data_IF_887606796355
#
_entry.id   IF_887606796355
#
_cell.length_a   1.000
_cell.length_b   1.000
_cell.length_c   1.000
_cell.angle_alpha   90.00
_cell.angle_beta   90.00
_cell.angle_gamma   90.00
#
_symmetry.space_group_name_H-M   'P 1'
#
loop_
_entity.id
_entity.type
_entity.pdbx_description
1 polymer ?
#
# COMPACT_ATOMS: atom_id res chain seq x y z
N UNK A 1 20.87 -9.73 -1.07
CA UNK A 1 19.77 -8.84 -0.39
C UNK A 1 20.34 -8.74 1.34
N UNK A 2 20.40 -7.96 1.56
CA UNK A 2 20.31 -7.27 3.18
C UNK A 2 19.53 -7.71 4.05
N UNK A 3 19.37 -7.74 5.45
CA UNK A 3 18.38 -8.73 6.27
C UNK A 3 17.89 -7.30 7.32
N UNK A 4 16.53 -7.47 7.53
CA UNK A 4 16.28 -6.83 8.47
C UNK A 4 16.83 -6.19 9.64
N UNK A 5 17.48 -7.15 10.13
CA UNK A 5 18.18 -7.00 11.42
C UNK A 5 19.15 -5.85 10.98
N UNK A 6 19.30 -5.76 10.09
CA UNK A 6 20.98 -5.42 8.96
C UNK A 6 21.16 -3.49 9.44
N UNK A 7 19.35 -3.11 9.30
CA UNK A 7 19.19 -1.42 9.70
C UNK A 7 18.69 -1.57 10.73
N UNK A 8 19.14 -0.69 11.63
CA UNK A 8 18.16 0.45 13.00
C UNK A 8 16.80 0.71 12.91
N UNK A 9 15.90 0.21 12.83
CA UNK A 9 13.96 0.63 12.98
C UNK A 9 13.90 1.71 14.43
N UNK A 10 13.39 2.90 14.05
CA UNK A 10 12.84 3.21 15.10
C UNK A 10 11.41 2.11 15.52
N UNK A 11 11.05 2.77 17.02
CA UNK A 11 9.87 1.94 17.72
C UNK A 11 8.75 2.49 17.60
N UNK A 12 8.76 3.76 16.37
CA UNK A 12 7.31 4.58 16.55
C UNK A 12 8.07 4.98 14.78
N UNK A 13 6.97 5.47 14.25
CA UNK A 13 7.15 6.20 12.82
C UNK A 13 5.87 7.16 12.82
N UNK A 14 6.18 8.61 11.84
CA UNK A 14 4.67 9.32 12.52
C UNK A 14 5.30 9.83 10.83
N UNK A 15 4.37 10.98 10.10
CA UNK A 15 4.14 11.84 9.53
C UNK A 15 5.02 13.17 9.83
N UNK A 16 5.82 13.75 8.93
CA UNK A 16 6.51 14.75 9.19
C UNK A 16 5.86 15.59 7.87
N UNK A 17 5.12 16.98 8.57
CA UNK A 17 4.59 17.80 7.64
C UNK A 17 6.02 18.91 6.62
N UNK A 18 7.22 18.91 7.26
CA UNK A 18 8.23 19.61 6.50
C UNK A 18 8.84 18.32 5.51
N UNK A 19 8.72 16.80 5.54
CA UNK A 19 9.21 16.00 4.67
C UNK A 19 8.83 15.58 2.96
N UNK A 20 7.96 16.63 2.80
CA UNK A 20 7.07 16.72 1.46
C UNK A 20 6.56 15.46 1.29
N UNK A 21 5.93 15.04 2.49
CA UNK A 21 5.00 13.98 2.82
C UNK A 21 5.47 12.32 2.38
N UNK A 22 7.06 12.52 2.03
CA UNK A 22 7.72 11.48 1.34
C UNK A 22 8.41 10.27 2.95
N UNK A 23 8.44 10.93 4.28
CA UNK A 23 9.18 10.71 5.52
C UNK A 23 8.33 8.98 5.64
N UNK A 24 7.66 8.51 5.78
CA UNK A 24 7.09 7.60 5.84
C UNK A 24 7.36 6.45 4.73
N UNK A 25 7.60 6.83 3.64
CA UNK A 25 7.90 5.79 2.55
C UNK A 25 9.36 5.94 2.69
N UNK A 26 9.91 6.73 2.47
CA UNK A 26 11.96 6.81 2.51
C UNK A 26 12.38 5.89 3.73
N UNK A 27 11.97 6.64 4.93
CA UNK A 27 12.60 5.64 5.83
C UNK A 27 11.93 4.96 6.79
N UNK A 28 10.65 3.96 6.25
CA UNK A 28 10.05 2.51 6.29
C UNK A 28 9.42 1.84 5.23
N UNK A 29 9.02 2.30 4.15
CA UNK A 29 8.22 1.49 3.66
C UNK A 29 9.22 0.45 2.32
N UNK A 30 9.99 1.71 1.66
CA UNK A 30 10.44 1.41 0.59
C UNK A 30 12.25 0.65 1.19
N UNK A 31 12.55 0.96 2.61
CA UNK A 31 13.91 0.04 3.28
C UNK A 31 13.37 -1.09 3.60
N UNK A 32 12.49 -1.11 3.48
CA UNK A 32 11.64 -2.47 4.69
C UNK A 32 11.25 -3.96 2.96
N UNK A 33 10.56 -3.35 2.39
CA UNK A 33 10.36 -3.57 1.15
C UNK A 33 11.87 -3.93 0.31
N UNK A 34 12.68 -3.26 0.29
CA UNK A 34 14.32 -4.00 -0.03
C UNK A 34 14.79 -5.01 0.59
N UNK A 35 14.25 -5.13 1.70
CA UNK A 35 15.19 -6.42 2.71
C UNK A 35 14.18 -7.25 2.76
N UNK A 36 13.05 -7.14 2.40
CA UNK A 36 12.23 -8.87 2.31
C UNK A 36 11.69 -9.31 1.08
N UNK A 37 11.06 -10.97 1.32
CA UNK A 37 11.03 -11.99 0.37
C UNK A 37 9.59 -11.72 0.40
N UNK A 38 8.85 -11.41 1.32
CA UNK A 38 7.58 -11.25 1.99
C UNK A 38 7.12 -10.34 2.47
N UNK A 39 5.84 -9.35 2.04
CA UNK A 39 5.16 -8.72 2.58
C UNK A 39 3.91 -8.90 2.57
N UNK A 40 3.05 -9.12 3.47
CA UNK A 40 2.12 -9.29 4.48
C UNK A 40 1.44 -8.16 4.95
N UNK A 41 0.06 -7.71 4.26
CA UNK A 41 -0.88 -6.55 4.56
C UNK A 41 -2.04 -6.82 4.77
N UNK A 42 -2.44 -6.28 6.20
CA UNK A 42 -3.93 -5.91 6.36
C UNK A 42 -4.51 -4.98 6.37
N UNK A 43 -5.35 -4.35 5.85
CA UNK A 43 -5.84 -2.98 5.73
C UNK A 43 -7.11 -2.53 5.13
N UNK A 44 -7.84 -2.12 5.93
CA UNK A 44 -9.22 -1.03 5.66
C UNK A 44 -9.36 -0.79 4.57
N UNK A 45 -8.43 0.39 3.42
CA UNK A 45 -8.78 0.21 2.27
C UNK A 45 -7.21 -0.43 1.53
N UNK A 46 -7.69 -0.38 0.16
CA UNK A 46 -5.96 -0.41 -0.68
C UNK A 46 -6.48 0.25 -2.03
N UNK A 47 -5.53 0.88 -2.18
CA UNK A 47 -5.56 1.63 -3.30
C UNK A 47 -4.10 0.96 -4.62
N UNK A 48 -4.16 0.92 -5.73
CA UNK A 48 -2.86 0.53 -6.37
C UNK A 48 -1.70 2.34 -6.39
N UNK A 49 -2.33 2.57 -6.41
CA UNK A 49 -1.70 4.32 -6.24
C UNK A 49 -0.62 3.86 -4.96
N UNK A 50 -0.84 3.21 -3.73
CA UNK A 50 0.05 2.63 -2.53
C UNK A 50 1.65 1.87 -3.31
N UNK A 51 0.99 1.27 -4.34
CA UNK A 51 2.12 0.41 -5.09
C UNK A 51 3.06 1.06 -5.70
N UNK A 52 2.31 2.17 -6.47
CA UNK A 52 3.56 3.67 -7.16
C UNK A 52 4.07 4.36 -6.73
N UNK A 53 3.72 4.46 -5.15
CA UNK A 53 4.71 4.99 -4.19
C UNK A 53 5.94 4.40 -3.45
N UNK A 54 5.25 2.91 -3.65
CA UNK A 54 6.80 2.31 -3.02
C UNK A 54 7.37 1.61 -4.06
N UNK A 55 6.90 2.09 -5.59
CA UNK A 55 7.70 1.43 -6.38
C UNK A 55 9.01 0.79 -6.79
N UNK A 56 9.87 1.64 -5.89
CA UNK A 56 11.13 1.06 -6.18
C UNK A 56 11.62 -0.02 -4.77
N UNK A 57 10.98 -0.19 -3.79
CA UNK A 57 11.06 -1.04 -2.57
C UNK A 57 10.04 -2.45 -3.47
N UNK A 58 8.84 -2.33 -4.12
CA UNK A 58 8.52 -3.60 -4.39
C UNK A 58 9.28 -4.03 -5.97
N UNK A 59 9.81 -3.37 -6.59
CA UNK A 59 10.74 -3.98 -7.61
C UNK A 59 12.41 -4.57 -6.72
N UNK A 60 12.12 -4.08 -5.85
CA UNK A 60 13.86 -4.68 -5.32
C UNK A 60 13.00 -5.85 -4.27
N UNK A 61 11.81 -5.96 -3.96
CA UNK A 61 11.17 -6.87 -3.30
C UNK A 61 11.11 -8.25 -4.56
N UNK A 62 10.47 -7.86 -5.68
CA UNK A 62 10.63 -8.96 -7.03
C UNK A 62 12.04 -9.26 -7.19
N UNK A 63 12.67 -8.72 -7.32
CA UNK A 63 14.09 -9.11 -7.82
C UNK A 63 14.69 -9.69 -6.48
N UNK A 64 14.02 -9.63 -5.69
CA UNK A 64 14.55 -10.97 -4.44
C UNK A 64 13.63 -12.42 -4.97
N UNK A 65 13.19 -12.24 -5.56
CA UNK A 65 12.06 -13.14 -5.80
C UNK A 65 10.51 -12.93 -5.17
N UNK A 66 10.49 -12.14 -3.91
CA UNK A 66 9.65 -12.05 -3.16
C UNK A 66 7.60 -11.65 -3.94
N UNK A 67 6.91 -11.43 -2.84
CA UNK A 67 5.88 -11.66 -2.64
C UNK A 67 4.98 -10.69 -2.18
N UNK A 68 4.18 -10.40 -1.96
CA UNK A 68 3.49 -9.41 -1.28
C UNK A 68 1.59 -10.18 -1.15
N UNK A 69 1.36 -10.48 -0.09
CA UNK A 69 -0.11 -10.97 0.59
C UNK A 69 -0.80 -10.01 1.23
N UNK A 70 -2.51 -9.11 0.52
CA UNK A 70 -2.77 -8.49 1.12
C UNK A 70 -4.52 -8.85 1.44
N UNK A 71 -4.44 -9.01 3.04
CA UNK A 71 -5.91 -9.12 3.11
C UNK A 71 -7.12 -7.52 3.41
N UNK A 72 -7.86 -7.47 2.61
CA UNK A 72 -8.27 -5.86 2.51
C UNK A 72 -9.17 -6.17 2.85
N UNK A 73 -10.18 -4.76 3.57
CA UNK A 73 -11.67 -4.55 4.02
C UNK A 73 -12.68 -4.75 2.10
N UNK A 74 -13.72 -4.55 2.25
CA UNK A 74 -14.76 -4.67 1.33
C UNK A 74 -14.49 -3.32 0.25
N UNK A 75 -13.87 -2.13 1.25
CA UNK A 75 -14.15 -0.83 0.39
C UNK A 75 -12.55 -0.62 -0.54
N UNK A 76 -13.22 -1.15 -2.07
CA UNK A 76 -11.88 -0.64 -2.80
C UNK A 76 -11.89 0.05 -4.41
N UNK A 77 -11.29 0.76 -4.44
CA UNK A 77 -11.33 1.96 -5.25
C UNK A 77 -11.76 1.43 -7.29
N UNK A 78 -12.34 2.23 -7.30
CA UNK A 78 -13.20 2.22 -9.40
C UNK A 78 -12.10 2.40 -10.14
N UNK A 79 -10.72 3.17 -9.58
CA UNK A 79 -9.66 3.19 -10.36
C UNK A 79 -9.14 1.63 -10.65
N UNK A 80 -9.12 0.95 -9.75
CA UNK A 80 -8.47 0.02 -9.96
C UNK A 80 -8.98 -1.23 -10.48
N UNK A 81 -10.41 -0.95 -10.11
CA UNK A 81 -11.56 -2.14 -10.95
C UNK A 81 -11.43 -2.97 -12.57
N UNK A 82 -10.95 -2.47 -13.28
CA UNK A 82 -10.69 -2.37 -14.56
C UNK A 82 -9.15 -3.59 -14.58
N UNK A 83 -8.83 -3.51 -13.85
CA UNK A 83 -7.83 -4.77 -13.39
C UNK A 83 -8.14 -5.89 -12.35
N UNK A 84 -8.88 -5.49 -11.41
CA UNK A 84 -9.20 -6.56 -10.38
C UNK A 84 -10.34 -7.10 -10.67
N UNK A 85 -11.51 -6.91 -11.36
CA UNK A 85 -11.98 -7.83 -11.81
C UNK A 85 -11.67 -8.52 -13.29
N UNK A 86 -10.49 -8.65 -13.94
CA UNK A 86 -9.98 -9.51 -14.55
C UNK A 86 -9.46 -10.63 -13.85
N UNK A 87 -9.66 -11.05 -12.50
CA UNK A 87 -8.67 -11.67 -11.79
C UNK A 87 -9.05 -13.22 -11.51
N UNK A 88 -9.95 -13.85 -12.50
CA UNK A 88 -10.28 -15.30 -12.34
C UNK A 88 -9.39 -16.16 -13.19
N UNK A 89 -9.85 -17.62 -13.43
CA UNK A 89 -9.14 -18.17 -13.60
C UNK A 89 -9.05 -18.41 -14.94
N UNK A 90 -10.34 -17.90 -16.26
CA UNK A 90 -10.30 -17.27 -17.10
C UNK A 90 -9.63 -16.31 -17.61
N UNK A 91 -9.02 -15.61 -16.77
CA UNK A 91 -8.77 -14.02 -16.64
C UNK A 91 -7.18 -14.16 -16.43
N UNK A 92 -6.51 -14.67 -16.57
CA UNK A 92 -5.26 -14.80 -16.48
C UNK A 92 -4.70 -14.14 -18.50
N UNK A 93 -5.40 -15.36 -19.02
CA UNK A 93 -5.18 -14.97 -20.20
C UNK A 93 -5.70 -13.42 -21.00
N UNK A 94 -6.90 -12.99 -19.74
CA UNK A 94 -7.34 -11.47 -20.25
C UNK A 94 -6.44 -10.88 -19.79
N UNK A 95 -5.79 -10.79 -18.87
CA UNK A 95 -4.48 -9.61 -18.59
C UNK A 95 -3.38 -10.12 -18.94
N UNK A 96 -2.87 -10.64 -19.91
CA UNK A 96 -2.06 -10.95 -20.96
C UNK A 96 -2.60 -10.30 -22.55
N UNK A 97 -4.10 -9.98 -22.41
CA UNK A 97 -4.59 -9.12 -23.48
C UNK A 97 -4.67 -7.61 -23.36
N UNK A 98 -4.82 -7.23 -21.92
CA UNK A 98 -5.06 -5.79 -21.37
C UNK A 98 -3.54 -5.31 -22.14
N UNK A 99 -3.92 -4.18 -23.28
CA UNK A 99 -3.18 -3.31 -23.41
C UNK A 99 -2.39 -1.95 -22.67
N UNK A 100 -1.03 -2.63 -22.18
CA UNK A 100 -0.55 -2.00 -20.92
C UNK A 100 -0.10 -0.25 -21.41
N UNK A 101 -0.08 0.14 -22.25
CA UNK A 101 0.14 1.23 -23.32
C UNK A 101 -1.16 1.91 -22.79
N UNK A 102 -2.23 1.57 -22.68
CA UNK A 102 -3.71 2.58 -22.14
C UNK A 102 -3.71 2.48 -20.70
N UNK A 103 -2.74 2.17 -19.67
CA UNK A 103 -3.39 1.92 -18.19
C UNK A 103 -2.21 2.77 -18.16
N UNK A 104 -2.79 3.59 -16.64
CA UNK A 104 -1.52 4.49 -16.11
C UNK A 104 -0.91 3.25 -15.40
N UNK A 105 0.27 3.97 -15.15
CA UNK A 105 1.65 3.33 -14.71
C UNK A 105 1.51 2.83 -12.89
N UNK A 106 0.56 3.14 -12.36
CA UNK A 106 -0.04 2.59 -10.86
C UNK A 106 -0.67 0.96 -11.81
N UNK A 107 -1.73 1.36 -12.55
CA UNK A 107 -2.33 0.20 -13.49
C UNK A 107 -1.53 -0.92 -13.84
N UNK A 108 -0.42 -0.08 -14.47
CA UNK A 108 0.20 -1.43 -15.30
C UNK A 108 1.63 -2.33 -13.50
N UNK A 109 1.34 -1.41 -13.00
CA UNK A 109 2.55 -1.55 -11.70
C UNK A 109 1.28 -3.28 -11.03
N UNK A 110 0.21 -2.90 -11.12
CA UNK A 110 -0.95 -3.82 -10.14
C UNK A 110 -0.74 -4.75 -11.49
N UNK A 111 -1.03 -4.71 -12.27
CA UNK A 111 -1.31 -5.64 -13.49
C UNK A 111 -0.39 -6.26 -13.81
N UNK A 112 0.79 -6.01 -13.55
CA UNK A 112 1.94 -6.97 -13.28
C UNK A 112 2.34 -7.64 -12.56
N UNK A 113 2.07 -7.51 -11.03
CA UNK A 113 2.17 -8.14 -9.96
C UNK A 113 1.33 -9.40 -9.76
N UNK A 114 0.67 -8.90 -10.34
CA UNK A 114 -0.84 -10.14 -10.67
C UNK A 114 -0.45 -11.11 -11.56
N UNK A 115 -0.40 -10.81 -12.79
CA UNK A 115 0.33 -11.44 -14.00
C UNK A 115 1.47 -12.26 -13.27
N UNK A 116 2.71 -11.49 -12.80
CA UNK A 116 3.43 -12.54 -12.28
C UNK A 116 3.36 -13.68 -10.86
N UNK A 117 2.27 -13.50 -10.62
CA UNK A 117 1.77 -14.00 -9.45
C UNK A 117 2.57 -13.35 -8.12
N UNK A 118 2.72 -12.46 -8.02
CA UNK A 118 3.67 -11.80 -6.93
C UNK A 118 2.61 -10.98 -5.99
N UNK A 119 1.30 -10.90 -6.39
CA UNK A 119 0.63 -9.84 -5.37
C UNK A 119 -0.39 -11.09 -5.22
N UNK A 120 -1.24 -11.38 -4.03
CA UNK A 120 -2.57 -12.04 -3.86
C UNK A 120 -3.23 -11.25 -2.91
N UNK A 121 -4.78 -11.26 -3.08
CA UNK A 121 -5.38 -10.22 -2.52
C UNK A 121 -6.69 -11.09 -2.10
N UNK A 122 -7.02 -11.12 -0.64
CA UNK A 122 -8.36 -11.55 -0.44
C UNK A 122 -9.07 -10.37 0.58
N UNK A 123 -10.32 -10.46 0.06
CA UNK A 123 -11.11 -9.62 0.78
C UNK A 123 -11.85 -9.96 2.11
N UNK A 124 -11.69 -9.28 3.18
CA UNK A 124 -12.28 -9.74 4.21
C UNK A 124 -13.27 -8.88 4.86
N UNK A 125 -14.76 -9.78 4.85
CA UNK A 125 -15.84 -9.67 5.41
C UNK A 125 -15.96 -10.10 6.96
N UNK A 126 -16.43 -9.21 7.84
CA UNK A 126 -17.05 -9.74 9.28
C UNK A 126 -18.39 -10.57 9.49
N UNK A 127 -18.24 -11.09 10.18
CA UNK A 127 -19.28 -12.40 9.90
C UNK A 127 -20.63 -11.44 10.41
N UNK A 128 -21.84 -11.98 10.00
CA UNK A 128 -22.97 -11.67 10.38
C UNK A 128 -23.05 -11.76 11.90
N UNK A 129 -24.04 -10.47 12.20
CA UNK A 129 -23.74 -10.56 13.74
C UNK A 129 -22.46 -9.63 14.54
N UNK A 130 -20.93 -9.89 14.13
CA UNK A 130 -19.74 -9.29 14.28
C UNK A 130 -20.01 -7.75 14.69
N UNK A 131 -19.31 -7.37 13.52
CA UNK A 131 -18.87 -5.93 12.78
C UNK A 131 -19.22 -5.35 12.14
N UNK A 132 -19.31 -4.34 11.78
CA UNK A 132 -20.43 -3.43 10.50
C UNK A 132 -18.64 -3.56 9.71
N UNK A 133 -18.26 -3.09 10.03
CA UNK A 133 -16.32 -3.18 8.86
C UNK A 133 -15.29 -3.63 9.51
N UNK A 134 -14.63 -4.09 8.51
CA UNK A 134 -13.34 -4.46 8.51
C UNK A 134 -11.83 -3.43 8.52
N UNK A 135 -11.65 -2.71 9.75
CA UNK A 135 -10.37 -1.45 9.42
C UNK A 135 -9.28 -1.39 10.49
N UNK A 136 -8.70 -3.03 10.76
CA UNK A 136 -7.22 -3.29 11.01
C UNK A 136 -6.01 -2.57 9.66
N UNK A 137 -5.04 -2.25 10.88
CA UNK A 137 -4.32 -2.13 9.58
C UNK A 137 -2.80 -2.14 10.13
N UNK A 138 -1.99 -3.21 9.94
CA UNK A 138 -1.13 -3.99 10.39
C UNK A 138 -0.13 -4.75 9.02
N UNK A 139 1.20 -4.51 9.04
CA UNK A 139 1.87 -5.15 8.17
C UNK A 139 2.74 -5.74 8.51
N UNK A 140 3.82 -6.58 7.89
CA UNK A 140 4.65 -7.87 8.08
C UNK A 140 5.59 -8.03 7.02
N UNK A 141 6.50 -7.35 7.48
CA UNK A 141 7.62 -7.65 6.32
C UNK A 141 8.72 -9.22 7.01
N UNK A 142 8.89 -9.69 5.69
CA UNK A 142 9.92 -11.36 6.34
C UNK A 142 11.07 -11.31 5.13
N UNK A 143 12.19 -11.62 5.80
CA UNK A 143 13.54 -11.51 5.18
C UNK A 143 13.71 -13.10 5.09
N UNK A 144 14.44 -13.42 4.18
CA UNK A 144 15.55 -14.70 3.99
C UNK A 144 16.19 -15.42 4.90
N UNK A 145 15.84 -14.70 5.80
CA UNK A 145 17.10 -14.96 7.63
C UNK A 145 15.61 -15.56 8.72
N UNK A 146 14.92 -15.41 8.20
CA UNK A 146 13.86 -15.94 9.36
C UNK A 146 13.33 -14.45 10.18
N UNK A 147 13.94 -13.16 9.68
CA UNK A 147 13.61 -12.21 10.31
C UNK A 147 12.48 -11.09 9.83
N UNK A 148 11.16 -11.31 10.85
CA UNK A 148 10.19 -10.31 11.08
C UNK A 148 10.18 -8.72 11.21
N UNK A 149 9.42 -8.45 10.58
CA UNK A 149 9.10 -6.42 11.00
C UNK A 149 8.03 -6.14 10.97
N UNK A 150 7.16 -6.32 12.61
CA UNK A 150 5.74 -5.36 11.98
C UNK A 150 5.62 -4.44 12.48
N UNK A 151 4.44 -3.96 12.02
CA UNK A 151 3.85 -2.26 12.49
C UNK A 151 2.32 -2.81 12.09
N UNK A 152 2.04 -1.72 13.50
CA UNK A 152 0.51 -1.55 13.35
C UNK A 152 -0.05 0.34 13.67
N UNK A 153 -1.09 0.08 13.16
CA UNK A 153 -1.41 2.02 13.61
C UNK A 153 -2.42 2.23 12.66
N UNK A 154 -2.47 3.96 11.97
CA UNK A 154 -3.26 4.49 11.51
C UNK A 154 -3.48 4.53 10.13
N UNK A 155 -2.15 4.06 9.30
CA UNK A 155 -1.85 4.07 7.98
C UNK A 155 -2.43 2.88 6.75
N UNK A 156 -3.29 3.47 5.92
CA UNK A 156 -3.65 2.68 5.25
C UNK A 156 -3.29 2.31 3.88
N UNK A 157 -3.07 1.36 3.17
CA UNK A 157 -2.53 0.71 1.86
C UNK A 157 -3.02 1.69 0.75
N UNK A 158 -2.92 2.98 0.94
CA UNK A 158 -3.14 4.52 -0.03
C UNK A 158 -2.07 5.43 -0.40
N UNK A 159 -1.79 6.20 -1.05
CA UNK A 159 -0.99 7.02 -1.10
C UNK A 159 -1.63 8.17 -0.14
N UNK A 160 -2.82 8.03 0.02
CA UNK A 160 -2.92 9.31 1.52
C UNK A 160 -2.19 8.88 2.84
N UNK A 161 -2.86 7.62 2.99
CA UNK A 161 -1.86 7.04 3.94
C UNK A 161 -0.43 7.23 4.12
N UNK A 162 0.07 6.75 3.04
CA UNK A 162 1.80 6.74 2.87
C UNK A 162 2.25 8.23 3.28
N UNK A 163 1.35 9.17 2.24
CA UNK A 163 2.00 10.64 2.11
C UNK A 163 1.35 11.73 2.29
N UNK A 164 -0.07 11.57 2.75
CA UNK A 164 -0.94 12.84 2.98
C UNK A 164 -1.65 12.92 4.11
N UNK A 165 -1.95 11.79 4.62
CA UNK A 165 -2.26 12.17 6.04
C UNK A 165 -1.31 12.28 7.20
N UNK A 166 -1.90 12.64 8.55
CA UNK A 166 -1.13 12.35 9.52
C UNK A 166 -1.15 11.16 10.27
N UNK A 167 -0.42 10.47 9.79
CA UNK A 167 -0.08 8.61 10.00
C UNK A 167 0.54 8.21 11.38
N UNK A 168 0.51 7.44 12.73
CA UNK A 168 1.64 6.81 13.22
C UNK A 168 1.33 5.71 13.72
N UNK A 169 1.96 5.04 13.56
CA UNK A 169 1.86 3.46 13.75
C UNK A 169 3.90 3.14 14.66
N UNK A 170 3.23 1.82 15.63
CA UNK A 170 4.18 1.56 16.07
C UNK A 170 5.34 0.09 15.49
N UNK A 171 6.26 -0.67 15.72
CA UNK A 171 7.25 -1.45 14.27
C UNK A 171 7.80 -2.06 15.71
N UNK A 172 7.59 -3.64 15.73
CA UNK A 172 7.81 -4.69 16.38
C UNK A 172 9.12 -5.56 15.88
N UNK A 173 9.94 -5.69 16.33
CA UNK A 173 11.01 -6.90 15.64
C UNK A 173 11.36 -8.17 16.00
N UNK A 174 11.36 -9.03 15.41
CA UNK A 174 11.54 -10.23 15.99
C UNK A 174 12.71 -10.85 16.37
N UNK A 175 13.72 -9.65 16.08
CA UNK A 175 15.36 -10.29 16.38
C UNK A 175 15.59 -9.73 18.06
N UNK A 176 14.65 -8.41 18.81
CA UNK A 176 14.58 -7.64 19.94
C UNK A 176 13.86 -8.25 21.02
N UNK A 177 14.45 -8.92 22.33
CA UNK A 177 14.22 -9.06 23.62
C UNK A 177 12.23 -8.20 23.67
N UNK A 178 11.84 -9.33 23.87
CA UNK A 178 10.46 -8.55 24.26
C UNK A 178 9.42 -8.04 22.86
N UNK A 179 10.61 -7.81 21.91
CA UNK A 179 9.08 -7.48 20.64
C UNK A 179 8.89 -8.77 20.34
N UNK A 180 9.45 -9.60 20.11
CA UNK A 180 8.81 -10.88 19.46
C UNK A 180 7.56 -11.34 19.73
N UNK A 181 7.60 -11.33 21.28
CA UNK A 181 5.82 -11.77 21.09
C UNK A 181 4.71 -10.91 20.39
N UNK A 182 5.19 -9.50 20.09
CA UNK A 182 4.19 -9.02 19.55
C UNK A 182 4.52 -9.68 18.19
N UNK A 183 4.98 -9.68 17.41
CA UNK A 183 5.50 -9.94 15.74
C UNK A 183 4.58 -10.80 15.48
N UNK A 184 5.25 -12.64 16.88
CA UNK A 184 4.27 -13.67 16.64
C UNK A 184 3.07 -13.61 16.70
N UNK A 185 2.04 -12.57 17.81
CA UNK A 185 1.02 -12.23 17.38
C UNK A 185 0.20 -11.77 16.47
N UNK A 186 1.07 -10.77 15.38
CA UNK A 186 0.87 -10.14 14.12
C UNK A 186 0.75 -11.05 13.53
N UNK A 187 1.82 -12.01 13.15
CA UNK A 187 1.58 -12.81 12.12
C UNK A 187 0.84 -14.37 12.43
N UNK A 188 0.29 -14.49 13.42
CA UNK A 188 -0.60 -15.69 13.70
C UNK A 188 -2.30 -14.87 13.54
N UNK A 189 -2.27 -13.49 13.60
CA UNK A 189 -3.20 -12.76 13.01
C UNK A 189 -3.61 -12.74 11.82
N UNK A 190 -2.61 -12.72 11.10
CA UNK A 190 -2.33 -12.22 9.47
C UNK A 190 -2.79 -14.03 9.26
N UNK A 191 -2.45 -15.28 9.55
CA UNK A 191 -2.66 -16.28 8.61
C UNK A 191 -3.86 -17.09 9.55
N UNK A 192 -4.77 -16.80 10.86
CA UNK A 192 -5.63 -16.84 10.47
C UNK A 192 -6.62 -16.51 9.81
N UNK A 193 -6.16 -14.81 9.62
CA UNK A 193 -7.23 -14.58 8.23
C UNK A 193 -7.10 -15.03 6.63
N UNK A 194 -5.60 -15.14 6.67
CA UNK A 194 -5.38 -15.57 5.34
C UNK A 194 -5.86 -16.92 5.17
N UNK A 195 -5.81 -18.04 6.10
CA UNK A 195 -6.29 -19.53 6.11
C UNK A 195 -8.31 -19.38 6.18
N UNK A 196 -8.78 -18.15 6.33
CA UNK A 196 -9.76 -18.36 6.77
C UNK A 196 -10.46 -18.66 7.83
N UNK A 197 -9.56 -19.36 9.23
CA UNK A 197 -10.11 -19.40 10.34
C UNK A 197 -9.99 -18.46 11.19
N UNK A 198 -10.16 -17.23 10.87
CA UNK A 198 -10.44 -16.12 12.21
C UNK A 198 -12.39 -16.11 12.52
N UNK A 199 -12.19 -16.54 13.62
CA UNK A 199 -13.52 -16.76 14.46
C UNK A 199 -15.14 -15.97 14.06
N UNK A 200 -14.69 -14.87 13.92
CA UNK A 200 -15.22 -13.55 13.43
C UNK A 200 -15.02 -12.23 11.72
N UNK A 201 -14.54 -13.37 11.09
CA UNK A 201 -14.47 -12.48 10.11
C UNK A 201 -14.07 -13.58 8.75
N UNK A 202 -15.05 -13.72 7.72
CA UNK A 202 -14.61 -14.39 6.71
C UNK A 202 -13.68 -13.88 5.53
N UNK A 203 -13.35 -14.64 4.98
CA UNK A 203 -12.15 -13.86 3.71
C UNK A 203 -12.33 -14.91 2.65
N UNK A 204 -12.55 -14.43 1.49
CA UNK A 204 -13.05 -14.64 0.22
C UNK A 204 -11.32 -14.36 -0.30
N UNK A 205 -11.07 -15.25 -1.57
CA UNK A 205 -10.40 -14.99 -2.71
C UNK A 205 -11.11 -13.70 -3.55
N UNK A 206 -9.99 -12.53 -3.78
CA UNK A 206 -10.71 -11.14 -5.04
C UNK A 206 -11.98 -11.58 -5.99
N UNK A 207 -11.38 -12.42 -6.79
CA UNK A 207 -12.53 -13.13 -7.72
C UNK A 207 -13.95 -13.49 -6.93
N UNK A 208 -13.75 -14.08 -6.14
CA UNK A 208 -15.08 -15.11 -5.42
C UNK A 208 -15.53 -13.87 -4.63
N UNK A 209 -15.22 -12.61 -4.38
CA UNK A 209 -15.71 -11.64 -3.47
C UNK A 209 -16.25 -10.48 -5.04
N UNK A 210 -15.69 -10.39 -5.88
CA UNK A 210 -16.43 -9.54 -6.96
C UNK A 210 -17.57 -10.61 -7.53
N UNK A 211 -17.29 -11.93 -7.58
CA UNK A 211 -18.66 -12.72 -7.90
C UNK A 211 -19.97 -12.67 -7.27
N UNK A 212 -19.60 -12.53 -5.99
CA UNK A 212 -20.74 -12.35 -4.89
C UNK A 212 -21.17 -11.04 -5.06
N UNK A 213 -20.48 -10.26 -5.63
CA UNK A 213 -20.92 -8.52 -5.04
C UNK A 213 -20.54 -8.13 -3.53
N UNK A 214 -19.23 -9.05 -3.01
CA UNK A 214 -18.97 -8.01 -1.65
C UNK A 214 -18.09 -6.47 -1.72
N UNK A 215 -17.77 -6.38 -2.84
CA UNK A 215 -17.20 -5.39 -2.92
C UNK A 215 -17.85 -3.78 -2.68
N UNK A 216 -17.43 -2.80 -2.16
CA UNK A 216 -18.04 -1.75 -2.21
C UNK A 216 -17.34 -1.15 -3.26
N UNK A 217 -17.43 -0.12 -4.54
CA UNK A 217 -16.55 0.13 -5.13
C UNK A 217 -16.57 1.71 -4.79
N UNK A 218 -15.55 2.31 -4.14
CA UNK A 218 -15.41 3.41 -3.63
C UNK A 218 -15.41 4.52 -5.01
N UNK A 219 -15.55 5.45 -5.05
CA UNK A 219 -15.09 6.67 -5.99
C UNK A 219 -13.30 6.78 -6.06
N UNK A 220 -12.63 7.55 -6.63
CA UNK A 220 -11.21 6.95 -7.11
C UNK A 220 -10.54 7.73 -6.23
N UNK A 221 -9.56 7.70 -5.67
CA UNK A 221 -8.57 9.22 -5.41
C UNK A 221 -8.63 10.16 -6.02
N UNK A 222 -8.78 11.21 -5.41
CA UNK A 222 -8.69 12.81 -6.19
C UNK A 222 -7.54 12.81 -7.57
N UNK A 223 -8.33 13.52 -8.21
CA UNK A 223 -7.32 12.86 -9.87
C UNK A 223 -5.95 13.84 -9.40
N UNK A 224 -5.89 14.40 -8.40
CA UNK A 224 -4.05 15.15 -8.02
C UNK A 224 -3.62 13.95 -7.48
N UNK A 225 -3.96 12.92 -6.61
CA UNK A 225 -3.39 12.04 -6.46
C UNK A 225 -2.97 11.15 -6.86
N UNK A 226 -4.15 10.13 -8.54
CA UNK A 226 -3.48 9.43 -9.49
C UNK A 226 -2.42 10.25 -10.42
N UNK A 227 -2.81 11.76 -10.40
CA UNK A 227 -1.54 11.80 -11.36
C UNK A 227 -0.18 12.45 -10.43
N UNK A 228 -0.19 12.54 -8.63
CA UNK A 228 1.54 12.15 -8.51
C UNK A 228 1.63 10.94 -8.52
N UNK A 229 0.88 9.69 -8.16
CA UNK A 229 0.97 8.30 -8.56
C UNK A 229 2.03 7.83 -9.20
N UNK A 230 1.48 8.53 -10.99
CA UNK A 230 1.71 8.35 -11.49
C UNK A 230 3.10 8.74 -11.58
N UNK A 231 3.29 9.91 -11.34
CA UNK A 231 4.91 10.98 -11.59
C UNK A 231 5.82 10.15 -10.62
N UNK A 232 5.60 9.57 -9.55
CA UNK A 232 6.27 8.78 -8.51
C UNK A 232 6.70 7.55 -9.60
N UNK A 233 5.65 6.64 -10.22
CA UNK A 233 5.92 5.76 -10.88
C UNK A 233 6.79 5.43 -12.16
N UNK A 234 6.93 6.95 -12.53
CA UNK A 234 8.15 7.29 -13.85
C UNK A 234 9.24 7.71 -13.11
N UNK A 235 9.54 7.82 -11.86
CA UNK A 235 11.03 8.45 -11.34
C UNK A 235 10.71 10.09 -11.36
N UNK A 236 9.76 10.84 -11.95
CA UNK A 236 9.58 12.21 -11.72
C UNK A 236 9.30 12.74 -10.26
N UNK A 237 9.94 13.43 -9.80
CA UNK A 237 9.89 14.62 -8.37
C UNK A 237 8.48 14.77 -7.86
N UNK A 238 7.58 14.46 -7.23
CA UNK A 238 5.93 15.38 -7.27
C UNK A 238 6.56 16.68 -6.82
N UNK A 239 5.68 17.81 -7.85
CA UNK A 239 6.29 19.26 -7.54
C UNK A 239 5.70 19.28 -5.83
N UNK A 240 7.03 19.54 -5.36
CA UNK A 240 6.91 20.44 -3.97
C UNK A 240 5.63 21.68 -3.82
N UNK A 241 5.33 21.64 -2.75
CA UNK A 241 4.26 22.73 -2.36
C UNK A 241 5.02 24.26 -2.28
N UNK A 242 6.35 24.31 -2.29
CA UNK A 242 7.24 25.09 -2.47
C UNK A 242 7.44 25.46 -4.21
N UNK A 243 7.29 24.72 -4.81
CA UNK A 243 7.06 25.17 -6.25
C UNK A 243 5.57 25.42 -6.75
N UNK A 244 4.74 25.00 -5.89
CA UNK A 244 3.42 25.74 -6.30
C UNK A 244 3.24 26.79 -5.96
N UNK A 245 4.18 27.21 -4.26
CA UNK A 245 4.15 28.70 -4.16
C UNK A 245 4.97 30.10 -4.76
N UNK A 246 6.15 28.92 -5.67
CA UNK A 246 7.02 30.21 -6.58
C UNK A 246 5.92 30.46 -7.70
N UNK A 247 5.01 29.45 -8.59
CA UNK A 247 4.43 29.60 -9.07
C UNK A 247 3.26 30.97 -9.17
N UNK A 248 2.52 30.68 -7.84
CA UNK A 248 1.76 31.82 -7.60
C UNK A 248 2.91 33.56 -7.60
N UNK A 249 3.98 32.67 -6.75
CA UNK A 249 4.74 34.08 -6.50
C UNK A 249 5.20 35.13 -7.93
N UNK A 250 5.20 34.26 -8.94
CA UNK A 250 5.71 35.17 -10.11
C UNK A 250 4.72 35.81 -11.37
N UNK A 251 3.42 35.45 -10.56
CA UNK A 251 2.58 36.52 -11.68
C UNK A 251 2.48 37.59 -11.64
N UNK A 252 2.57 38.84 -12.95
CA UNK A 252 3.33 39.98 -13.19
C UNK A 252 2.87 40.54 -11.89
N UNK A 253 3.88 41.44 -11.31
CA UNK A 253 3.21 42.67 -10.48
C UNK A 253 2.95 43.64 -11.81
N UNK A 254 2.00 43.79 -11.34
CA UNK A 254 1.22 45.10 -11.77
C UNK A 254 1.40 46.57 -11.23
N UNK A 255 2.77 47.07 -11.78
CA UNK A 255 2.95 48.46 -11.02
C UNK A 255 1.48 49.50 -10.91
N UNK A 256 1.32 49.46 -9.61
CA UNK A 256 -0.21 50.22 -9.56
C UNK A 256 -0.39 50.85 -8.12
N UNK A 257 0.49 52.07 -7.08
CA UNK A 257 -0.21 53.02 -6.98
C UNK A 257 0.01 53.06 -5.44
N UNK A 258 0.60 53.70 -5.01
CA UNK A 258 1.13 54.54 -3.53
C UNK A 258 0.29 55.83 -4.30
N UNK A 259 -0.66 56.33 -3.24
CA UNK A 259 -0.93 57.04 -3.22
C UNK A 259 -1.88 57.56 -2.01
N UNK A 260 -1.12 58.18 -1.13
CA UNK A 260 -1.84 59.28 0.45
C UNK A 260 -2.01 58.40 1.54
#
# INVERSE_FOLDING_TARGET
MQPLNGRSWSPIYESRPNSGGTYLVDEFYVPALERSVRYDRIAGYFSSTALAVASQGIDALLEHGGEMRLVVGTDLYKSDKPVLERLGDELRDSLEELDDEQLDAHLQLLARLLRENRLHIKVAVPREGSWQIFHPKMGIFHDDDDNALSFEGSVNETIGGWKRNYERFKVHRSWEDGEDAYVDADVDTFEQLWSNEHPFVEVYDLPEAIERELIDWKDPDSESEIKEAIQIARGEAPATELDKANIIADGPLTPGGLAL
#
